data_IF_432787679508
#
_entry.id   IF_432787679508
#
_cell.length_a   1.000
_cell.length_b   1.000
_cell.length_c   1.000
_cell.angle_alpha   90.00
_cell.angle_beta   90.00
_cell.angle_gamma   90.00
#
_symmetry.space_group_name_H-M   'P 1'
#
loop_
_entity.id
_entity.type
_entity.pdbx_description
1 polymer ?
#
# COMPACT_ATOMS: atom_id res chain seq x y z
N UNK A 1 -17.15 -40.60 76.35
CA UNK A 1 -17.95 -39.79 74.74
C UNK A 1 -17.03 -39.22 73.53
N UNK A 2 -16.15 -39.60 73.10
CA UNK A 2 -15.01 -38.53 72.43
C UNK A 2 -16.00 -38.20 70.84
N UNK A 3 -16.22 -37.26 70.58
CA UNK A 3 -16.96 -36.16 69.17
C UNK A 3 -15.61 -36.26 68.65
N UNK A 4 -15.52 -37.04 67.42
CA UNK A 4 -14.53 -36.67 66.26
C UNK A 4 -15.01 -35.38 65.33
N UNK A 5 -14.50 -33.95 64.74
CA UNK A 5 -15.23 -33.32 63.68
C UNK A 5 -13.99 -33.24 62.98
N UNK A 6 -14.34 -34.01 61.66
CA UNK A 6 -13.45 -34.30 60.87
C UNK A 6 -13.30 -32.78 60.34
N UNK A 7 -12.33 -31.81 60.07
CA UNK A 7 -12.16 -30.68 59.29
C UNK A 7 -12.37 -31.18 58.22
N UNK A 8 -13.03 -30.86 56.97
CA UNK A 8 -12.19 -31.19 55.54
C UNK A 8 -11.01 -29.87 54.90
N UNK A 9 -10.03 -30.27 54.76
CA UNK A 9 -8.86 -29.25 54.35
C UNK A 9 -9.16 -29.40 53.12
N UNK A 10 -9.87 -27.66 53.19
CA UNK A 10 -9.23 -27.51 51.38
C UNK A 10 -8.36 -26.98 50.86
N UNK A 11 -7.85 -28.02 50.17
CA UNK A 11 -6.89 -27.50 49.20
C UNK A 11 -7.15 -26.48 48.14
N UNK A 12 -7.47 -24.96 47.93
CA UNK A 12 -7.15 -24.20 46.76
C UNK A 12 -5.98 -24.79 45.91
N UNK A 13 -6.38 -25.52 45.11
CA UNK A 13 -5.65 -25.77 44.01
C UNK A 13 -5.74 -24.61 43.26
N UNK A 14 -4.98 -23.68 43.74
CA UNK A 14 -4.44 -22.15 42.82
C UNK A 14 -4.10 -22.90 41.30
N UNK A 15 -5.09 -22.76 40.53
CA UNK A 15 -4.54 -22.81 38.63
C UNK A 15 -3.79 -21.78 38.59
N UNK A 16 -2.71 -22.05 38.86
CA UNK A 16 -1.35 -21.53 37.87
C UNK A 16 -1.94 -21.19 36.41
N UNK A 17 -2.97 -20.79 35.87
CA UNK A 17 -3.05 -20.84 34.75
C UNK A 17 -1.42 -20.40 34.31
N UNK A 18 -0.99 -20.99 33.53
CA UNK A 18 0.39 -21.05 32.83
C UNK A 18 -0.27 -20.01 31.44
N UNK A 19 -0.44 -18.58 31.85
CA UNK A 19 -0.51 -17.28 30.60
C UNK A 19 1.28 -17.76 30.79
N UNK A 20 1.52 -18.54 29.52
CA UNK A 20 2.40 -18.63 28.44
C UNK A 20 2.73 -17.26 27.98
N UNK A 21 3.21 -16.20 28.56
CA UNK A 21 3.48 -15.05 28.34
C UNK A 21 3.83 -14.47 27.07
N UNK A 22 2.73 -14.29 26.44
CA UNK A 22 2.96 -13.39 25.47
C UNK A 22 4.13 -12.85 25.15
N UNK A 23 5.34 -13.29 24.35
CA UNK A 23 6.28 -12.26 24.24
C UNK A 23 7.10 -12.12 22.96
N UNK A 24 6.90 -10.75 22.48
CA UNK A 24 6.79 -10.25 21.58
C UNK A 24 8.18 -10.55 21.25
N UNK A 25 9.60 -10.52 21.15
CA UNK A 25 11.12 -10.92 21.96
C UNK A 25 11.07 -12.10 20.61
N UNK A 26 9.79 -13.49 21.52
CA UNK A 26 10.12 -14.63 21.08
C UNK A 26 9.48 -14.84 19.78
N UNK A 27 8.45 -13.96 19.30
CA UNK A 27 7.55 -13.88 18.55
C UNK A 27 8.14 -13.52 17.29
N UNK A 28 9.24 -12.21 17.26
CA UNK A 28 10.40 -11.48 16.73
C UNK A 28 11.20 -12.57 16.21
N UNK A 29 11.44 -13.35 17.17
CA UNK A 29 12.85 -14.49 16.65
C UNK A 29 12.63 -15.64 16.05
N UNK A 30 10.95 -15.89 16.29
CA UNK A 30 10.36 -16.89 15.14
C UNK A 30 10.22 -16.32 13.76
N UNK A 31 9.83 -15.55 13.73
CA UNK A 31 9.56 -14.84 12.31
C UNK A 31 10.92 -14.57 11.71
N UNK A 32 11.69 -14.33 12.49
CA UNK A 32 13.42 -13.81 11.41
C UNK A 32 13.86 -15.11 11.10
N UNK A 33 13.67 -16.51 11.54
CA UNK A 33 13.40 -17.46 11.22
C UNK A 33 13.06 -18.04 10.13
N UNK A 34 11.67 -17.73 10.10
CA UNK A 34 10.88 -17.93 8.92
C UNK A 34 11.13 -17.32 7.93
N UNK A 35 11.56 -16.17 8.38
CA UNK A 35 11.97 -15.34 6.79
C UNK A 35 13.12 -15.22 5.93
N UNK A 36 14.52 -15.90 6.78
CA UNK A 36 15.08 -16.62 6.36
C UNK A 36 15.19 -17.80 5.02
N UNK A 37 13.74 -18.25 5.37
CA UNK A 37 13.99 -19.28 4.88
C UNK A 37 12.93 -18.73 3.44
N UNK A 38 11.79 -18.01 3.81
CA UNK A 38 10.55 -17.51 2.33
C UNK A 38 11.67 -16.80 1.02
N UNK A 39 12.95 -15.99 1.86
CA UNK A 39 13.61 -15.44 0.76
C UNK A 39 12.56 -14.89 -0.11
N UNK A 40 11.61 -13.95 0.18
CA UNK A 40 10.26 -13.08 -0.48
C UNK A 40 11.37 -12.02 -1.22
N UNK A 41 10.70 -12.11 -3.06
CA UNK A 41 11.38 -10.85 -3.39
C UNK A 41 10.59 -9.22 -3.03
N UNK A 42 10.82 -8.64 -2.38
CA UNK A 42 10.24 -7.61 -2.06
C UNK A 42 9.87 -6.17 -2.82
N UNK A 43 11.00 -6.34 -3.62
CA UNK A 43 10.82 -5.51 -4.79
C UNK A 43 9.76 -6.33 -5.87
N UNK A 44 10.14 -7.04 -6.23
CA UNK A 44 9.13 -7.88 -7.26
C UNK A 44 7.61 -7.73 -6.96
N UNK A 45 7.41 -7.74 -5.87
CA UNK A 45 6.00 -8.25 -5.03
C UNK A 45 5.47 -6.43 -5.35
N UNK A 46 6.36 -5.39 -4.92
CA UNK A 46 5.77 -4.46 -4.58
C UNK A 46 5.76 -3.78 -6.06
N UNK A 47 6.13 -4.11 -7.25
CA UNK A 47 6.08 -4.17 -8.97
C UNK A 47 4.93 -4.76 -9.40
N UNK A 48 4.57 -5.88 -9.01
CA UNK A 48 3.40 -6.85 -8.92
C UNK A 48 2.02 -5.92 -9.17
N UNK A 49 2.06 -5.95 -7.48
CA UNK A 49 0.97 -5.22 -6.38
C UNK A 49 0.60 -3.65 -7.66
N UNK A 50 1.64 -2.52 -7.69
CA UNK A 50 1.68 -1.23 -8.73
C UNK A 50 0.96 -2.03 -9.97
N UNK A 51 1.48 -3.19 -10.83
CA UNK A 51 0.62 -3.35 -12.11
C UNK A 51 -0.37 -3.49 -11.97
N UNK A 52 -0.52 -4.27 -11.37
CA UNK A 52 -2.32 -5.40 -10.71
C UNK A 52 -3.16 -4.31 -10.76
N UNK A 53 -2.98 -3.48 -9.97
CA UNK A 53 -4.20 -2.18 -9.84
C UNK A 53 -4.27 -0.97 -10.82
N UNK A 54 -5.73 -0.68 -10.88
CA UNK A 54 -6.33 0.19 -11.42
C UNK A 54 -6.41 1.43 -11.21
N UNK A 55 -6.38 1.46 -9.64
CA UNK A 55 -6.59 2.47 -8.90
C UNK A 55 -5.41 2.50 -7.18
N UNK A 56 -5.54 3.34 -6.65
CA UNK A 56 -4.43 3.79 -5.14
C UNK A 56 -5.07 4.42 -4.63
N UNK A 57 -5.27 4.05 -3.30
CA UNK A 57 -5.47 5.22 -2.36
C UNK A 57 -4.28 5.88 -1.77
N UNK A 58 -4.73 7.26 -2.02
CA UNK A 58 -3.69 8.35 -2.07
C UNK A 58 -3.88 9.48 -1.25
N UNK A 59 -2.69 9.44 -0.32
CA UNK A 59 -2.68 10.66 1.09
C UNK A 59 -1.80 11.82 0.87
N UNK A 60 -2.71 12.70 0.67
CA UNK A 60 -2.49 14.43 0.72
C UNK A 60 -2.55 15.26 1.52
N UNK A 61 -1.95 16.39 1.92
CA UNK A 61 -2.25 17.26 2.93
C UNK A 61 -3.30 18.31 2.63
N UNK A 62 -4.31 18.18 3.17
CA UNK A 62 -5.61 19.30 2.68
C UNK A 62 -5.71 20.76 2.65
N UNK A 63 -5.33 21.24 1.18
CA UNK A 63 -5.46 22.59 1.14
C UNK A 63 -7.21 23.23 1.09
N UNK A 64 -8.66 22.10 1.49
CA UNK A 64 -10.09 22.52 1.43
C UNK A 64 -9.95 23.30 3.17
N UNK A 65 -10.42 24.58 2.92
CA UNK A 65 -11.28 25.33 4.06
C UNK A 65 -11.48 24.38 5.21
N UNK A 66 -12.74 23.33 5.14
CA UNK A 66 -13.32 22.61 6.05
C UNK A 66 -11.92 21.74 6.74
N UNK A 67 -11.56 21.08 6.07
CA UNK A 67 -10.70 20.39 6.55
C UNK A 67 -8.73 20.63 6.39
N UNK A 68 -8.46 22.16 6.65
CA UNK A 68 -7.05 22.21 6.09
C UNK A 68 -6.58 22.11 7.18
N UNK A 69 -5.18 21.56 6.43
CA UNK A 69 -3.99 20.48 7.17
C UNK A 69 -4.35 18.99 7.60
N UNK A 70 -5.72 18.64 7.08
CA UNK A 70 -5.82 17.04 7.58
C UNK A 70 -5.28 16.21 6.43
N UNK A 71 -4.43 14.80 7.07
CA UNK A 71 -4.88 14.21 5.56
C UNK A 71 -5.29 13.61 5.05
N UNK A 72 -5.67 13.66 4.06
CA UNK A 72 -6.89 13.56 3.10
C UNK A 72 -6.25 11.98 2.36
N UNK A 73 -7.39 11.69 1.93
CA UNK A 73 -7.24 10.30 1.49
C UNK A 73 -8.44 10.04 0.25
N UNK A 74 -7.77 10.07 -0.63
CA UNK A 74 -8.55 9.52 -1.96
C UNK A 74 -8.32 8.21 -2.90
N UNK A 75 -9.41 8.42 -3.79
CA UNK A 75 -9.11 7.51 -4.87
C UNK A 75 -8.62 7.68 -6.29
N UNK A 76 -7.44 7.65 -6.42
CA UNK A 76 -6.64 7.99 -7.57
C UNK A 76 -6.82 6.97 -8.82
N UNK A 77 -6.87 6.78 -10.20
CA UNK A 77 -6.79 6.05 -11.39
C UNK A 77 -5.49 6.33 -11.72
N UNK A 78 -4.85 4.94 -12.02
CA UNK A 78 -2.86 4.95 -11.72
C UNK A 78 -3.09 3.59 -13.56
N UNK A 79 -2.26 4.18 -13.72
CA UNK A 79 -1.12 3.38 -14.73
C UNK A 79 0.52 3.15 -14.49
N UNK A 80 0.82 2.01 -15.18
CA UNK A 80 2.74 1.93 -14.95
C UNK A 80 2.99 1.30 -16.03
N UNK A 81 2.30 1.18 -17.24
CA UNK A 81 2.25 0.64 -18.45
C UNK A 81 2.93 1.09 -19.62
N UNK A 82 3.97 0.56 -20.57
CA UNK A 82 4.35 0.75 -21.74
C UNK A 82 3.59 1.04 -22.93
N UNK A 83 3.66 1.18 -24.00
CA UNK A 83 3.06 1.06 -25.38
C UNK A 83 2.81 -0.27 -25.51
N UNK A 84 3.42 -1.43 -25.03
CA UNK A 84 3.42 -2.69 -25.28
C UNK A 84 2.99 -3.80 -24.10
N UNK A 85 2.31 -2.41 -23.19
CA UNK A 85 1.37 -3.02 -22.41
C UNK A 85 2.24 -3.80 -21.33
N UNK A 86 3.82 -3.38 -21.00
CA UNK A 86 4.68 -4.26 -19.89
C UNK A 86 4.46 -2.33 -18.86
N UNK A 87 5.12 -3.48 -17.53
CA UNK A 87 4.92 -2.62 -16.68
C UNK A 87 6.65 -1.82 -16.04
N UNK A 88 6.56 -0.48 -16.67
CA UNK A 88 7.59 0.23 -16.57
C UNK A 88 8.09 0.42 -14.89
N UNK A 89 7.15 0.18 -14.00
CA UNK A 89 7.27 1.05 -12.46
C UNK A 89 6.77 2.64 -12.67
N UNK A 90 6.78 2.76 -13.64
CA UNK A 90 6.68 4.42 -13.46
C UNK A 90 5.02 4.69 -13.26
N UNK A 91 5.07 5.41 -11.56
CA UNK A 91 3.27 5.42 -11.60
C UNK A 91 2.76 6.33 -12.32
N UNK A 92 1.88 6.71 -13.55
CA UNK A 92 1.45 7.83 -13.73
C UNK A 92 -0.48 7.68 -13.61
N UNK A 93 -0.37 9.21 -13.33
CA UNK A 93 -2.23 9.41 -12.98
C UNK A 93 -2.57 10.67 -13.29
N UNK A 94 -4.11 11.20 -13.59
CA UNK A 94 -4.58 11.95 -13.80
C UNK A 94 -5.04 12.47 -12.46
N UNK A 95 -4.93 13.90 -12.57
CA UNK A 95 -5.58 14.73 -11.76
C UNK A 95 -6.20 16.00 -12.05
N UNK A 96 -7.30 16.84 -11.46
CA UNK A 96 -7.94 17.58 -12.24
C UNK A 96 -8.02 18.37 -10.87
N UNK A 97 -8.24 19.86 -10.80
CA UNK A 97 -8.34 21.20 -9.53
C UNK A 97 -9.35 20.74 -8.95
N UNK A 98 -10.13 19.89 -9.64
CA UNK A 98 -11.81 20.45 -9.52
C UNK A 98 -11.97 19.06 -8.00
N UNK A 99 -11.02 18.34 -7.65
CA UNK A 99 -10.73 17.24 -6.90
C UNK A 99 -10.04 17.60 -5.53
N UNK A 100 -10.29 16.85 -4.39
CA UNK A 100 -8.86 16.91 -3.49
C UNK A 100 -7.65 17.28 -3.54
N UNK A 101 -6.96 16.10 -4.31
CA UNK A 101 -5.76 16.31 -4.49
C UNK A 101 -4.94 16.97 -5.21
N UNK A 102 -6.03 17.53 -6.10
CA UNK A 102 -5.35 18.19 -7.33
C UNK A 102 -4.15 19.82 -6.54
N UNK A 103 -5.92 20.26 -6.16
CA UNK A 103 -4.95 21.64 -5.22
C UNK A 103 -4.01 21.48 -4.17
N UNK A 104 -4.23 19.95 -3.63
CA UNK A 104 -3.09 19.85 -2.37
C UNK A 104 -2.01 19.66 -3.04
N UNK A 105 -1.52 18.63 -3.98
CA UNK A 105 -0.34 18.65 -4.13
C UNK A 105 0.35 20.14 -4.75
N UNK A 106 -0.27 21.04 -5.19
CA UNK A 106 0.43 22.20 -5.62
C UNK A 106 0.53 23.41 -4.30
N UNK A 107 0.14 23.03 -3.30
CA UNK A 107 0.76 23.31 -2.20
C UNK A 107 2.09 22.69 -1.82
N UNK A 108 1.43 21.58 -1.49
CA UNK A 108 2.62 20.51 -1.29
C UNK A 108 2.51 18.81 -1.91
N UNK A 109 3.81 18.61 -2.76
CA UNK A 109 3.64 18.01 -3.69
C UNK A 109 4.41 16.74 -3.05
N UNK A 110 4.14 16.18 -1.88
CA UNK A 110 4.53 15.48 -1.18
C UNK A 110 3.32 14.06 -0.60
N UNK A 111 3.48 13.30 -1.44
CA UNK A 111 2.13 12.33 -1.52
C UNK A 111 2.49 10.89 -1.21
N UNK A 112 1.40 10.01 -0.51
CA UNK A 112 1.72 8.57 -0.47
C UNK A 112 0.98 7.86 -1.10
N UNK A 113 0.98 6.43 -1.77
CA UNK A 113 -0.11 5.70 -2.67
C UNK A 113 0.10 4.49 -1.77
N UNK A 114 -0.93 4.12 -1.66
CA UNK A 114 -1.49 2.30 -1.14
C UNK A 114 -2.13 1.82 -2.44
N UNK A 115 -1.19 0.57 -2.49
CA UNK A 115 -1.53 -1.03 -3.15
C UNK A 115 -1.64 -1.94 -2.32
N UNK A 116 -2.78 -2.61 -2.53
CA UNK A 116 -3.38 -4.14 -1.92
C UNK A 116 -3.50 -5.02 -2.83
N UNK A 117 -2.98 -5.92 -2.01
CA UNK A 117 -3.33 -7.40 -3.49
C UNK A 117 -4.58 -7.64 -3.05
N UNK A 118 -5.44 -7.07 -2.19
CA UNK A 118 -6.91 -7.22 -1.87
C UNK A 118 -8.12 -5.97 -3.04
N UNK A 119 -7.04 -5.72 -3.93
CA UNK A 119 -7.78 -4.57 -4.84
C UNK A 119 -7.94 -5.20 -5.67
N UNK A 120 -7.16 -6.83 -5.89
CA UNK A 120 -7.92 -7.98 -7.27
C UNK A 120 -8.39 -8.76 -6.37
N UNK A 121 -9.33 -8.91 -5.30
CA UNK A 121 -9.31 -9.70 -4.45
C UNK A 121 -8.72 -10.89 -4.55
N UNK A 122 -7.54 -10.71 -4.36
CA UNK A 122 -6.47 -12.10 -4.32
C UNK A 122 -6.27 -12.63 -2.38
N UNK A 123 -6.71 -11.96 -1.56
CA UNK A 123 -6.21 -12.20 -0.01
C UNK A 123 -7.64 -12.74 -0.03
N UNK A 124 -8.68 -12.30 -0.30
CA UNK A 124 -10.27 -12.72 0.08
C UNK A 124 -10.44 -14.32 -0.72
N UNK A 125 -9.61 -14.03 -1.80
CA UNK A 125 -9.95 -15.55 -2.66
C UNK A 125 -8.96 -16.63 -2.00
N UNK A 126 -7.55 -15.94 -1.56
CA UNK A 126 -7.29 -16.92 -0.38
C UNK A 126 -7.07 -17.56 1.21
N UNK A 127 -8.85 -16.96 0.69
CA UNK A 127 -9.40 -16.93 2.80
C UNK A 127 -8.60 -15.95 3.95
N UNK A 128 -8.03 -14.75 3.29
CA UNK A 128 -6.86 -13.75 4.27
C UNK A 128 -7.78 -12.39 4.26
N UNK A 129 -7.70 -12.00 5.23
CA UNK A 129 -7.89 -11.43 6.12
C UNK A 129 -7.29 -9.69 5.22
N UNK A 130 -7.93 -8.81 5.03
CA UNK A 130 -6.89 -7.71 4.35
C UNK A 130 -5.86 -7.06 5.28
N UNK A 131 -5.93 -7.26 6.60
CA UNK A 131 -4.76 -6.85 7.46
C UNK A 131 -3.90 -7.66 8.05
N UNK A 132 -4.10 -9.25 7.17
CA UNK A 132 -3.34 -10.22 7.52
C UNK A 132 -1.82 -10.05 6.48
N UNK A 133 -0.61 -10.01 7.16
CA UNK A 133 0.56 -9.49 6.09
C UNK A 133 0.94 -10.25 5.29
N UNK A 134 0.73 -11.33 5.50
CA UNK A 134 0.61 -12.51 3.98
C UNK A 134 -0.40 -11.84 2.83
N UNK A 135 -1.27 -11.14 3.10
CA UNK A 135 -2.45 -10.35 2.35
C UNK A 135 -1.37 -9.46 1.50
N UNK A 136 -0.21 -9.57 0.88
CA UNK A 136 0.73 -8.14 0.72
C UNK A 136 0.02 -6.74 0.12
N UNK A 137 0.49 -5.81 0.87
CA UNK A 137 0.76 -4.65 0.52
C UNK A 137 1.37 -3.79 0.38
N UNK A 138 1.67 -2.43 -0.61
CA UNK A 138 3.06 -1.65 -1.12
C UNK A 138 2.21 -0.24 -0.39
N UNK A 139 3.50 0.66 0.31
CA UNK A 139 3.44 2.01 0.43
C UNK A 139 4.07 2.86 -0.35
N UNK A 140 3.95 3.47 -1.05
CA UNK A 140 4.95 4.29 -1.82
C UNK A 140 4.74 5.85 -1.98
N UNK A 141 6.03 6.68 -1.23
CA UNK A 141 5.79 7.65 -0.57
C UNK A 141 6.43 8.59 -1.88
N UNK A 142 5.99 9.84 -1.90
CA UNK A 142 6.86 9.96 -3.52
C UNK A 142 6.75 11.56 -3.65
N UNK A 143 7.08 12.12 -4.70
CA UNK A 143 6.31 14.12 -5.20
C UNK A 143 5.53 13.68 -6.14
N UNK A 144 4.68 14.15 -6.35
CA UNK A 144 3.72 14.60 -7.80
C UNK A 144 4.56 15.33 -8.69
N UNK A 145 4.96 14.80 -9.83
CA UNK A 145 5.31 15.68 -11.08
C UNK A 145 3.83 15.82 -11.77
N UNK A 146 3.75 17.01 -12.37
CA UNK A 146 3.16 16.95 -13.62
C UNK A 146 3.81 16.66 -14.90
N UNK A 147 3.54 16.02 -15.88
CA UNK A 147 4.27 16.33 -16.87
C UNK A 147 3.81 16.95 -18.28
N UNK A 148 5.09 17.51 -19.09
CA UNK A 148 4.93 18.71 -19.87
C UNK A 148 4.29 18.06 -20.86
N UNK A 149 2.96 18.82 -20.99
CA UNK A 149 2.46 18.78 -22.52
C UNK A 149 2.87 18.64 -24.01
N UNK A 150 4.23 19.43 -24.30
CA UNK A 150 4.98 19.87 -25.07
C UNK A 150 5.61 18.82 -25.63
N UNK A 151 5.77 17.32 -24.38
CA UNK A 151 6.66 16.42 -24.75
C UNK A 151 6.48 15.55 -25.65
N UNK A 152 7.33 14.70 -26.71
CA UNK A 152 6.69 12.97 -27.13
C UNK A 152 6.42 12.04 -26.22
N UNK A 153 7.23 12.29 -24.86
CA UNK A 153 6.63 11.28 -23.73
C UNK A 153 5.20 11.03 -23.51
N UNK A 154 5.24 12.76 -23.22
CA UNK A 154 3.49 13.19 -22.60
C UNK A 154 2.23 12.57 -23.49
N UNK A 155 2.23 12.40 -25.09
CA UNK A 155 1.73 11.85 -25.58
C UNK A 155 1.20 10.27 -25.19
N UNK A 156 2.57 9.74 -25.53
CA UNK A 156 2.65 8.45 -24.90
C UNK A 156 1.98 7.93 -24.16
N UNK A 157 2.26 8.70 -22.86
CA UNK A 157 1.84 8.18 -21.39
C UNK A 157 0.66 8.10 -21.71
N UNK A 158 0.09 9.41 -21.95
CA UNK A 158 -1.19 9.70 -22.06
C UNK A 158 -2.71 8.64 -22.70
N UNK A 159 -1.81 8.01 -23.78
CA UNK A 159 -2.25 6.76 -24.48
C UNK A 159 -2.30 6.01 -23.77
N UNK A 160 -1.10 5.31 -23.25
CA UNK A 160 -0.85 4.29 -22.10
C UNK A 160 -2.10 4.42 -21.35
N UNK A 161 -2.24 5.36 -20.75
CA UNK A 161 -3.36 5.77 -19.58
C UNK A 161 -4.76 5.29 -19.99
N UNK A 162 -4.86 6.51 -20.93
CA UNK A 162 -6.70 6.00 -21.38
C UNK A 162 -6.61 4.77 -22.07
N UNK A 163 -5.85 3.84 -22.51
CA UNK A 163 -5.40 2.00 -23.23
C UNK A 163 -6.14 1.51 -21.76
N UNK A 164 -5.79 1.94 -20.44
CA UNK A 164 -6.00 1.01 -19.18
C UNK A 164 -7.67 1.62 -18.77
N UNK A 165 -7.45 2.88 -18.96
CA UNK A 165 -8.53 3.74 -18.50
C UNK A 165 -9.22 4.60 -19.63
N UNK A 166 -10.21 3.59 -20.18
CA UNK A 166 -11.05 4.30 -21.73
C UNK A 166 -11.79 5.45 -21.34
N UNK A 167 -12.47 5.98 -20.12
CA UNK A 167 -13.24 6.72 -19.64
C UNK A 167 -12.50 7.89 -19.61
N UNK A 168 -10.93 8.11 -19.36
CA UNK A 168 -10.33 9.29 -19.22
C UNK A 168 -10.71 10.23 -20.39
N UNK A 169 -10.97 9.64 -21.25
CA UNK A 169 -10.96 9.97 -22.81
C UNK A 169 -12.06 11.13 -22.95
N UNK A 170 -13.40 10.89 -22.21
CA UNK A 170 -14.23 11.84 -21.49
C UNK A 170 -14.06 13.02 -20.61
N UNK A 171 -13.01 12.60 -19.67
CA UNK A 171 -12.93 12.94 -18.59
C UNK A 171 -12.14 14.66 -18.94
N UNK A 172 -10.78 13.89 -19.39
CA UNK A 172 -9.60 15.11 -19.70
C UNK A 172 -10.12 16.50 -20.47
N UNK A 173 -11.03 16.04 -21.51
CA UNK A 173 -11.26 17.46 -22.20
C UNK A 173 -12.29 17.86 -21.34
N UNK A 174 -13.64 17.43 -20.21
CA UNK A 174 -14.38 18.23 -19.90
C UNK A 174 -14.33 18.41 -18.79
N UNK A 175 -12.83 18.09 -18.10
CA UNK A 175 -12.70 18.60 -16.21
C UNK A 175 -11.13 18.92 -16.15
N UNK A 176 -10.55 19.24 -17.49
CA UNK A 176 -9.10 19.65 -17.13
C UNK A 176 -8.05 19.09 -16.78
N UNK A 177 -8.55 17.47 -16.87
CA UNK A 177 -7.34 16.23 -16.24
C UNK A 177 -5.95 16.61 -16.90
N UNK A 178 -4.94 16.56 -16.12
CA UNK A 178 -3.84 16.77 -16.47
C UNK A 178 -3.20 15.44 -16.32
N UNK A 179 -2.12 14.59 -16.91
CA UNK A 179 -0.91 13.70 -16.55
C UNK A 179 0.03 14.00 -15.22
N UNK A 180 -0.01 13.09 -14.78
CA UNK A 180 1.26 13.44 -13.65
C UNK A 180 1.74 11.84 -13.43
N UNK A 181 3.36 12.29 -13.33
CA UNK A 181 4.25 10.79 -12.17
C UNK A 181 4.64 11.26 -10.99
N UNK A 182 4.37 9.85 -10.11
CA UNK A 182 4.88 10.21 -8.80
C UNK A 182 6.55 9.66 -9.35
N UNK A 183 7.26 10.85 -8.04
CA UNK A 183 8.62 10.61 -8.28
C UNK A 183 9.04 9.88 -6.98
N UNK A 184 9.15 8.50 -6.91
CA UNK A 184 9.22 7.99 -6.06
C UNK A 184 10.36 7.95 -5.30
N UNK A 185 10.45 8.13 -3.75
CA UNK A 185 11.49 8.62 -2.77
C UNK A 185 11.03 7.20 -1.74
N UNK A 186 10.32 6.84 -1.40
CA UNK A 186 10.49 5.54 -0.36
C UNK A 186 9.11 4.93 -0.45
N UNK A 187 9.75 3.48 -0.68
CA UNK A 187 8.65 2.22 -0.65
C UNK A 187 8.88 1.29 0.11
N UNK A 188 7.89 0.87 1.18
CA UNK A 188 7.50 -0.06 1.90
C UNK A 188 6.70 -1.01 1.77
N UNK A 189 7.21 -2.46 1.54
CA UNK A 189 5.80 -3.95 1.83
C UNK A 189 6.13 -4.34 2.40
N UNK A 190 5.11 -4.55 2.68
CA UNK A 190 4.56 -5.46 4.12
C UNK A 190 3.60 -7.01 3.17
N UNK A 191 4.39 -8.01 3.34
CA UNK A 191 4.21 -8.85 2.63
C UNK A 191 4.11 -10.18 3.34
N UNK A 192 4.87 -10.50 4.96
CA UNK A 192 4.95 -10.90 6.08
C UNK A 192 5.26 -11.00 7.54
N UNK A 193 4.69 -11.23 8.37
CA UNK A 193 5.05 -10.88 9.58
C UNK A 193 6.38 -10.07 9.77
N UNK A 194 6.38 -9.22 10.53
CA UNK A 194 7.48 -8.81 11.85
C UNK A 194 7.70 -7.24 10.70
N UNK A 195 6.72 -6.92 10.44
CA UNK A 195 6.49 -5.22 10.01
C UNK A 195 7.40 -4.87 8.89
N UNK A 196 6.83 -3.79 8.11
CA UNK A 196 7.22 -3.48 6.52
C UNK A 196 8.99 -3.33 5.90
N UNK A 197 9.00 -4.23 4.79
CA UNK A 197 10.53 -3.99 4.24
C UNK A 197 10.71 -2.94 3.64
N UNK A 198 11.91 -1.78 3.55
CA UNK A 198 12.36 -0.90 3.07
C UNK A 198 12.36 -1.40 1.80
N UNK A 199 11.96 -0.79 0.66
CA UNK A 199 12.80 -1.57 -0.89
C UNK A 199 13.47 -0.16 -1.23
N UNK A 200 14.25 -0.31 -1.65
CA UNK A 200 15.11 0.75 -2.41
C UNK A 200 14.54 1.18 -4.48
N UNK A 201 14.33 2.71 -4.57
CA UNK A 201 13.87 2.72 -5.39
C UNK A 201 14.48 2.34 -6.76
N UNK A 202 15.73 2.21 -6.88
CA UNK A 202 17.04 1.67 -7.47
C UNK A 202 16.30 -0.13 -7.65
N UNK A 203 16.12 -0.59 -6.98
CA UNK A 203 15.91 -2.19 -7.01
C UNK A 203 14.45 -2.19 -7.48
N UNK A 204 13.47 -1.30 -7.04
CA UNK A 204 12.17 -1.71 -7.81
C UNK A 204 11.84 -1.48 -9.19
N UNK A 205 12.83 -0.59 -9.38
CA UNK A 205 12.67 -0.43 -10.99
C UNK A 205 13.46 -1.25 -11.73
N UNK A 206 14.54 -2.21 -11.19
CA UNK A 206 15.49 -3.12 -11.77
C UNK A 206 14.49 -4.43 -11.70
N UNK A 207 13.51 -4.64 -11.71
CA UNK A 207 12.53 -5.68 -11.46
C UNK A 207 12.31 -5.29 -12.86
N UNK A 208 11.69 -6.62 -13.81
CA UNK A 208 11.65 -7.01 -15.11
C UNK A 208 10.01 -7.89 -14.91
N UNK A 209 8.98 -7.15 -15.28
CA UNK A 209 7.26 -7.98 -15.28
C UNK A 209 7.46 -8.82 -16.53
#
# INVERSE_FOLDING_TARGET
MYKRYSLPLLLLLASFSCSLGYSANRDAAIIAEHRQHLKLDHAKIARELVHRANWASVGSISTNEIVKDYPMVNIIAIDDNDANNSSTGKIHFLLTDLDFTGPDWQSNNKVTFLFSDEQTLNCKNANKDPMEPTCARTIISGQVKRLPEDTPSYKASLQDFIKRHPAAANWIPEHHFYLCELDIQNIFVLDFYGGPHNVKPADYYAIQL
#
